data_IF_813907179352
#
_entry.id   IF_813907179352
#
_cell.length_a   1.000
_cell.length_b   1.000
_cell.length_c   1.000
_cell.angle_alpha   90.00
_cell.angle_beta   90.00
_cell.angle_gamma   90.00
#
_symmetry.space_group_name_H-M   'P 1'
#
loop_
_entity.id
_entity.type
_entity.pdbx_description
1 polymer ?
#
# COMPACT_ATOMS: atom_id res chain seq x y z
N UNK A 1 1.78 -8.89 -44.62
CA UNK A 1 0.81 -7.89 -44.60
C UNK A 1 1.56 -7.33 -44.34
N UNK A 2 1.25 -5.57 -44.78
CA UNK A 2 2.50 -4.62 -44.32
C UNK A 2 2.31 -4.07 -43.20
N UNK A 3 3.16 -3.98 -42.50
CA UNK A 3 3.74 -3.33 -41.13
C UNK A 3 3.11 -2.11 -40.92
N UNK A 4 3.38 -1.19 -42.12
CA UNK A 4 2.83 0.00 -42.27
C UNK A 4 0.92 0.32 -41.58
N UNK A 5 0.61 -0.78 -42.32
CA UNK A 5 -0.84 -0.38 -41.44
C UNK A 5 -1.16 -0.59 -40.46
N UNK A 6 -0.37 -1.78 -39.31
CA UNK A 6 -0.60 -1.64 -37.86
C UNK A 6 -0.59 -0.16 -37.51
N UNK A 7 1.19 0.38 -37.85
CA UNK A 7 1.73 1.11 -37.07
C UNK A 7 1.25 2.45 -37.45
N UNK A 8 0.41 2.48 -38.37
CA UNK A 8 -0.73 4.23 -38.57
C UNK A 8 -1.77 3.53 -38.20
N UNK A 9 -2.18 2.54 -37.95
CA UNK A 9 -3.46 1.99 -36.55
C UNK A 9 -3.44 2.45 -35.36
N UNK A 10 -1.86 2.01 -34.54
CA UNK A 10 -1.37 2.65 -33.43
C UNK A 10 -1.22 4.08 -33.22
N UNK A 11 -0.72 4.64 -34.45
CA UNK A 11 -0.50 5.81 -34.26
C UNK A 11 -1.86 7.18 -33.98
N UNK A 12 -2.72 6.71 -34.66
CA UNK A 12 -4.15 7.32 -34.38
C UNK A 12 -4.51 6.51 -33.37
N UNK A 13 -4.32 5.97 -32.96
CA UNK A 13 -5.24 5.15 -31.47
C UNK A 13 -4.60 5.91 -30.28
N UNK A 14 -3.56 5.98 -30.26
CA UNK A 14 -2.54 6.71 -29.24
C UNK A 14 -2.73 8.52 -29.30
N UNK A 15 -2.87 8.89 -30.57
CA UNK A 15 -3.18 10.41 -30.55
C UNK A 15 -4.73 10.65 -30.42
N UNK A 16 -5.74 9.82 -30.56
CA UNK A 16 -6.77 9.65 -29.97
C UNK A 16 -7.17 10.02 -28.57
N UNK A 17 -6.29 8.69 -27.80
CA UNK A 17 -6.31 8.41 -26.53
C UNK A 17 -5.72 9.80 -25.96
N UNK A 18 -4.77 10.21 -26.03
CA UNK A 18 -3.59 11.51 -25.58
C UNK A 18 -4.82 12.63 -26.11
N UNK A 19 -5.47 12.95 -27.04
CA UNK A 19 -6.76 13.81 -27.24
C UNK A 19 -8.18 13.59 -26.15
N UNK A 20 -8.22 12.69 -25.45
CA UNK A 20 -8.93 12.10 -24.48
C UNK A 20 -8.66 12.52 -23.25
N UNK A 21 -7.35 12.10 -22.57
CA UNK A 21 -6.65 12.65 -21.73
C UNK A 21 -6.38 13.73 -21.58
N UNK A 22 -6.23 15.08 -22.56
CA UNK A 22 -5.73 16.45 -22.70
C UNK A 22 -7.13 17.14 -22.66
N UNK A 23 -8.77 16.37 -22.90
CA UNK A 23 -10.12 16.68 -22.42
C UNK A 23 -10.07 16.15 -21.21
N UNK A 24 -10.17 15.21 -20.90
CA UNK A 24 -10.18 14.84 -19.32
C UNK A 24 -9.53 15.88 -18.32
N UNK A 25 -7.91 16.02 -18.27
CA UNK A 25 -7.94 16.96 -17.54
C UNK A 25 -8.19 18.07 -17.12
N UNK A 26 -8.59 18.45 -18.39
CA UNK A 26 -9.47 20.30 -18.57
C UNK A 26 -10.67 20.32 -18.08
N UNK A 27 -11.51 18.80 -17.71
CA UNK A 27 -12.86 18.82 -17.76
C UNK A 27 -13.38 18.30 -15.78
N UNK A 28 -12.29 17.73 -15.23
CA UNK A 28 -12.67 16.61 -14.32
C UNK A 28 -11.30 17.13 -13.57
N UNK A 29 -10.92 16.76 -12.21
CA UNK A 29 -10.18 16.89 -11.01
C UNK A 29 -9.03 15.59 -11.06
N UNK A 30 -8.15 15.34 -11.47
CA UNK A 30 -7.51 14.44 -12.15
C UNK A 30 -5.57 14.55 -10.87
N UNK A 31 -5.73 13.29 -10.44
CA UNK A 31 -4.01 12.82 -10.38
C UNK A 31 -3.31 12.52 -11.40
N UNK A 32 -2.23 12.89 -11.13
CA UNK A 32 -1.04 11.89 -12.00
C UNK A 32 0.14 11.07 -10.76
N UNK A 33 0.78 10.02 -11.58
CA UNK A 33 1.33 9.23 -10.96
C UNK A 33 2.16 8.76 -12.51
N UNK A 34 3.57 8.36 -12.44
CA UNK A 34 4.85 7.83 -13.24
C UNK A 34 5.51 6.09 -12.56
N UNK A 35 5.99 5.67 -13.04
CA UNK A 35 6.93 4.90 -12.45
C UNK A 35 7.85 4.84 -13.57
N UNK A 36 9.16 3.94 -13.68
CA UNK A 36 10.26 3.50 -14.33
C UNK A 36 9.02 2.15 -15.54
N UNK A 37 9.75 2.43 -16.41
CA UNK A 37 9.74 1.11 -17.01
C UNK A 37 10.99 0.71 -18.23
N UNK A 38 11.43 -0.28 -17.21
CA UNK A 38 13.31 -0.86 -17.16
C UNK A 38 12.81 -2.49 -17.72
N UNK A 39 13.33 -2.22 -19.50
CA UNK A 39 13.53 -3.52 -20.33
C UNK A 39 14.44 -4.01 -20.34
N UNK A 40 15.15 -5.61 -19.30
CA UNK A 40 16.44 -6.20 -19.90
C UNK A 40 16.43 -6.48 -21.45
N UNK A 41 17.29 -6.45 -21.77
CA UNK A 41 17.56 -6.91 -23.09
C UNK A 41 18.87 -8.16 -22.44
N UNK A 42 18.91 -9.01 -22.70
CA UNK A 42 19.66 -10.31 -22.81
C UNK A 42 20.42 -10.84 -24.07
N UNK A 43 21.79 -10.96 -24.36
CA UNK A 43 21.99 -11.49 -25.43
C UNK A 43 22.46 -12.38 -24.73
N UNK A 44 22.72 -13.78 -25.21
CA UNK A 44 22.77 -15.30 -25.28
C UNK A 44 23.86 -15.41 -25.62
N UNK A 45 24.74 -14.45 -26.29
CA UNK A 45 25.90 -14.84 -26.78
C UNK A 45 27.07 -13.69 -26.90
N UNK A 46 27.51 -13.40 -25.87
CA UNK A 46 28.02 -11.58 -25.71
C UNK A 46 28.95 -11.95 -26.58
N UNK A 47 29.33 -10.56 -27.18
CA UNK A 47 30.46 -10.08 -28.14
C UNK A 47 31.28 -8.82 -28.04
N UNK A 48 31.90 -8.32 -28.31
CA UNK A 48 32.25 -7.03 -27.82
C UNK A 48 31.18 -6.18 -28.47
N UNK A 49 30.49 -5.81 -29.42
CA UNK A 49 29.17 -5.23 -29.68
C UNK A 49 28.31 -6.07 -29.74
N UNK A 50 27.94 -6.99 -29.23
CA UNK A 50 26.54 -7.88 -28.75
C UNK A 50 26.65 -7.88 -27.34
N UNK A 51 26.27 -6.92 -26.45
CA UNK A 51 26.04 -7.05 -25.17
C UNK A 51 24.51 -7.28 -24.45
N UNK A 52 24.37 -7.85 -23.23
CA UNK A 52 23.18 -7.36 -22.52
C UNK A 52 23.37 -5.72 -22.40
N UNK A 53 22.44 -5.22 -22.73
CA UNK A 53 21.81 -3.73 -22.29
C UNK A 53 20.70 -3.58 -21.57
N UNK A 54 20.29 -3.02 -20.75
CA UNK A 54 18.96 -2.23 -20.20
C UNK A 54 18.59 -0.94 -20.38
N UNK A 55 17.04 -1.18 -21.23
CA UNK A 55 16.79 -0.08 -21.90
C UNK A 55 15.88 0.83 -20.01
N UNK A 56 16.04 2.06 -20.00
CA UNK A 56 15.00 2.37 -18.96
C UNK A 56 14.52 3.86 -19.34
N UNK A 57 13.37 4.07 -19.57
CA UNK A 57 12.43 4.75 -19.82
C UNK A 57 11.43 5.16 -18.40
N UNK A 58 10.36 5.68 -18.57
CA UNK A 58 9.61 6.04 -17.53
C UNK A 58 8.16 6.48 -18.45
N UNK A 59 6.81 5.59 -18.09
CA UNK A 59 5.39 5.96 -18.15
C UNK A 59 4.71 6.98 -17.12
N UNK A 60 3.71 7.72 -17.84
CA UNK A 60 2.95 8.70 -16.81
C UNK A 60 1.06 8.30 -16.90
N UNK A 61 0.62 8.16 -16.24
CA UNK A 61 -0.30 8.16 -15.74
C UNK A 61 -1.45 9.30 -15.08
N UNK A 62 -3.25 9.62 -16.09
CA UNK A 62 -3.53 10.70 -15.60
C UNK A 62 -5.02 9.67 -14.78
N UNK A 63 -5.14 10.41 -14.06
CA UNK A 63 -6.62 9.38 -13.27
C UNK A 63 -7.33 10.42 -12.84
N UNK A 64 -8.95 10.53 -13.14
CA UNK A 64 -9.72 10.88 -12.98
C UNK A 64 -11.25 10.08 -12.73
N UNK A 65 -12.44 10.75 -12.20
CA UNK A 65 -13.62 9.95 -12.02
C UNK A 65 -14.74 10.83 -12.74
N UNK A 66 -15.22 10.93 -14.06
CA UNK A 66 -16.05 11.44 -15.11
C UNK A 66 -17.26 11.78 -14.54
N UNK A 67 -17.67 10.94 -13.69
CA UNK A 67 -19.27 10.16 -13.10
C UNK A 67 -19.12 10.25 -12.06
N UNK A 68 -18.16 11.03 -10.47
CA UNK A 68 -18.17 11.23 -9.51
C UNK A 68 -18.77 12.46 -9.15
N UNK A 69 -19.71 12.77 -8.19
CA UNK A 69 -19.66 14.18 -7.37
C UNK A 69 -18.64 15.19 -7.44
N UNK A 70 -18.66 16.12 -7.46
CA UNK A 70 -17.86 16.93 -7.78
C UNK A 70 -17.10 17.35 -6.63
N UNK A 71 -15.91 17.68 -6.56
CA UNK A 71 -14.78 17.20 -5.05
C UNK A 71 -14.74 18.72 -5.14
N UNK A 72 -14.51 19.08 -3.67
CA UNK A 72 -14.27 20.20 -3.13
C UNK A 72 -13.27 20.84 -4.03
N UNK A 73 -13.40 21.88 -3.95
CA UNK A 73 -11.97 22.70 -4.42
C UNK A 73 -10.94 22.96 -3.84
N UNK A 74 -9.98 22.55 -4.72
CA UNK A 74 -8.62 22.33 -3.99
C UNK A 74 -7.97 23.96 -4.00
N UNK A 75 -7.68 24.71 -2.87
CA UNK A 75 -7.24 26.38 -2.51
C UNK A 75 -6.18 26.01 -2.48
N UNK A 76 -5.57 26.72 -3.50
CA UNK A 76 -3.75 26.82 -3.31
C UNK A 76 -3.24 27.77 -1.68
N UNK A 77 -3.75 28.60 -1.64
CA UNK A 77 -3.68 29.26 -0.23
C UNK A 77 -3.95 28.83 0.44
N UNK A 78 -5.00 28.07 0.77
CA UNK A 78 -5.18 27.63 2.01
C UNK A 78 -4.73 26.38 2.43
N UNK A 79 -4.23 25.88 1.71
CA UNK A 79 -2.92 24.87 1.14
C UNK A 79 -1.78 25.61 2.14
N UNK A 80 -1.18 26.32 1.87
CA UNK A 80 -0.43 27.20 1.91
C UNK A 80 -0.59 28.03 3.67
N UNK A 81 -1.05 28.56 3.76
CA UNK A 81 -1.78 28.61 4.93
C UNK A 81 -1.81 27.65 6.27
N UNK A 82 -2.43 26.86 5.85
CA UNK A 82 -2.15 25.33 6.66
C UNK A 82 -1.26 24.90 6.73
N UNK A 83 -0.29 24.61 5.92
CA UNK A 83 1.08 24.08 6.35
C UNK A 83 1.90 25.12 7.10
N UNK A 84 1.83 26.36 6.84
CA UNK A 84 2.81 27.53 7.81
C UNK A 84 2.18 27.37 9.19
N UNK A 85 0.78 26.93 9.01
CA UNK A 85 0.12 27.20 10.27
C UNK A 85 0.61 25.58 11.29
N UNK A 86 0.67 24.43 10.62
CA UNK A 86 1.07 23.37 11.21
C UNK A 86 2.73 22.87 11.34
N UNK A 87 2.83 23.36 10.30
CA UNK A 87 4.71 23.49 10.65
C UNK A 87 5.21 23.78 12.49
N UNK A 88 4.45 25.18 12.93
CA UNK A 88 5.24 25.58 14.23
C UNK A 88 4.38 24.07 14.82
N UNK A 89 3.66 23.27 14.76
CA UNK A 89 2.96 22.22 15.52
C UNK A 89 3.04 20.50 14.89
N UNK A 90 4.48 20.43 14.53
CA UNK A 90 4.56 19.37 14.20
C UNK A 90 3.99 18.41 14.75
N UNK A 91 3.90 16.75 14.59
CA UNK A 91 3.03 15.39 14.79
C UNK A 91 4.16 14.86 15.85
N UNK A 92 4.32 14.99 17.05
CA UNK A 92 5.23 14.50 17.69
C UNK A 92 5.39 12.66 17.88
N UNK A 93 6.28 12.30 19.00
CA UNK A 93 6.20 10.76 19.05
C UNK A 93 4.66 10.46 20.10
N UNK A 94 4.84 11.41 21.03
CA UNK A 94 3.23 11.26 22.06
C UNK A 94 2.26 11.26 21.14
N UNK A 95 1.92 12.40 20.33
CA UNK A 95 0.88 12.31 19.26
C UNK A 95 0.91 10.33 18.51
N UNK A 96 1.48 10.18 17.86
CA UNK A 96 1.78 9.11 17.20
C UNK A 96 1.01 7.94 18.30
N UNK A 97 2.24 7.82 19.54
CA UNK A 97 1.49 6.79 20.45
C UNK A 97 0.18 6.71 20.75
N UNK A 98 -0.33 7.80 20.66
CA UNK A 98 -1.61 8.45 21.48
C UNK A 98 -2.76 7.68 20.18
N UNK A 99 -1.75 7.92 18.98
CA UNK A 99 -3.04 7.35 17.53
C UNK A 99 -3.38 5.56 17.58
N UNK A 100 -1.78 4.99 17.83
CA UNK A 100 -1.92 3.44 17.72
C UNK A 100 -2.02 2.95 18.98
N UNK A 101 -2.84 3.50 20.08
CA UNK A 101 -3.50 3.25 21.50
C UNK A 101 -4.77 3.63 21.01
N UNK A 102 -5.21 4.55 20.27
CA UNK A 102 -6.90 4.94 20.03
C UNK A 102 -6.92 3.94 18.80
N UNK A 103 -6.16 3.75 18.06
CA UNK A 103 -6.45 2.59 16.88
C UNK A 103 -6.67 0.74 17.50
N UNK A 104 -5.49 0.53 18.48
CA UNK A 104 -5.67 -0.33 19.31
C UNK A 104 -7.06 -1.31 19.06
N UNK A 105 -8.41 -0.89 19.92
CA UNK A 105 -9.30 -1.65 19.88
C UNK A 105 -9.77 -1.88 18.53
N UNK A 106 -10.21 -1.13 17.52
CA UNK A 106 -10.65 -1.22 16.28
C UNK A 106 -9.72 -2.43 15.42
N UNK A 107 -8.08 -2.26 15.63
CA UNK A 107 -7.13 -3.54 15.26
C UNK A 107 -7.37 -4.39 15.64
N UNK A 108 -7.91 -5.00 17.33
CA UNK A 108 -7.94 -5.75 17.58
C UNK A 108 -9.47 -6.76 17.39
N UNK A 109 -10.64 -6.03 16.66
CA UNK A 109 -11.92 -7.00 16.09
C UNK A 109 -11.11 -7.06 14.90
N UNK A 110 -10.36 -6.21 14.16
CA UNK A 110 -9.73 -7.02 12.61
C UNK A 110 -9.14 -8.50 13.01
N UNK A 111 -7.84 -8.12 14.18
CA UNK A 111 -7.33 -9.42 14.93
C UNK A 111 -7.97 -10.50 14.82
N UNK A 112 -9.01 -10.56 15.54
CA UNK A 112 -10.40 -11.40 16.26
C UNK A 112 -11.09 -12.20 14.59
N UNK A 113 -11.60 -11.40 13.84
CA UNK A 113 -12.19 -11.49 12.56
C UNK A 113 -11.16 -12.56 11.65
N UNK A 114 -9.61 -12.29 11.81
CA UNK A 114 -8.84 -12.59 11.28
C UNK A 114 -8.44 -14.00 11.20
N UNK A 115 -8.53 -14.57 12.54
CA UNK A 115 -8.61 -15.30 13.24
C UNK A 115 -9.88 -16.31 13.12
N UNK A 116 -11.07 -15.58 13.20
CA UNK A 116 -12.48 -16.33 12.86
C UNK A 116 -12.16 -16.93 11.61
N UNK A 117 -11.72 -15.56 9.86
CA UNK A 117 -11.88 -16.27 9.38
C UNK A 117 -11.33 -17.64 8.78
N UNK A 118 -9.75 -17.79 9.56
CA UNK A 118 -9.12 -19.15 8.61
C UNK A 118 -10.01 -19.99 9.53
N UNK A 119 -10.60 -20.18 10.16
CA UNK A 119 -11.56 -21.23 10.89
C UNK A 119 -12.64 -21.62 9.91
N UNK A 120 -13.35 -20.43 9.54
CA UNK A 120 -14.29 -20.28 8.96
C UNK A 120 -14.27 -20.54 7.46
N UNK A 121 -12.97 -20.12 6.62
CA UNK A 121 -13.04 -20.74 5.41
C UNK A 121 -12.36 -22.04 5.08
N UNK A 122 -12.26 -22.60 6.57
CA UNK A 122 -11.74 -24.38 6.61
C UNK A 122 -12.41 -24.97 6.01
N UNK A 123 -12.17 -25.95 4.24
CA UNK A 123 -12.56 -27.01 3.90
C UNK A 123 -13.27 -28.31 5.31
N UNK A 124 -12.39 -27.95 6.45
CA UNK A 124 -12.89 -28.96 7.63
C UNK A 124 -14.17 -28.28 8.00
N UNK A 125 -14.09 -27.18 8.22
CA UNK A 125 -14.89 -26.12 8.95
C UNK A 125 -16.07 -26.14 7.91
N UNK A 126 -16.30 -26.44 6.71
CA UNK A 126 -17.53 -26.35 6.02
C UNK A 126 -18.63 -25.14 6.39
N UNK A 127 -18.44 -23.90 6.33
CA UNK A 127 -19.73 -23.18 6.75
C UNK A 127 -20.83 -22.96 6.35
N UNK A 128 -20.70 -23.64 5.13
CA UNK A 128 -22.22 -24.47 4.22
C UNK A 128 -23.17 -24.99 4.85
N UNK A 129 -22.53 -25.62 5.81
CA UNK A 129 -23.06 -26.61 6.57
C UNK A 129 -23.38 -25.95 8.45
N UNK A 130 -23.01 -24.90 8.54
CA UNK A 130 -23.18 -24.57 9.75
C UNK A 130 -24.32 -24.03 10.15
N UNK A 131 -25.18 -24.21 10.95
CA UNK A 131 -26.39 -23.60 11.40
C UNK A 131 -26.75 -21.76 11.64
N UNK A 132 -25.42 -21.44 12.14
CA UNK A 132 -25.69 -20.00 12.37
C UNK A 132 -24.64 -19.13 11.27
N UNK A 133 -24.70 -19.96 10.03
CA UNK A 133 -23.27 -19.07 8.92
C UNK A 133 -24.06 -17.84 9.07
N UNK A 134 -25.26 -17.57 8.77
CA UNK A 134 -25.60 -15.62 8.64
C UNK A 134 -25.13 -15.22 9.69
N UNK A 135 -24.92 -15.15 10.71
CA UNK A 135 -24.77 -14.36 12.41
C UNK A 135 -23.83 -13.48 11.96
N UNK A 136 -24.60 -12.06 12.29
CA UNK A 136 -23.53 -10.88 12.62
C UNK A 136 -22.53 -11.42 13.20
N UNK A 137 -22.24 -12.23 14.07
CA UNK A 137 -21.17 -12.20 15.45
C UNK A 137 -19.90 -12.64 14.14
N UNK A 138 -20.14 -13.59 13.35
CA UNK A 138 -19.32 -13.90 11.97
C UNK A 138 -18.31 -12.84 10.81
N UNK A 139 -19.25 -12.28 10.92
CA UNK A 139 -19.15 -11.04 9.56
C UNK A 139 -18.14 -10.50 9.77
N UNK A 140 -17.48 -9.60 8.94
CA UNK A 140 -16.33 -8.77 9.08
C UNK A 140 -16.65 -7.73 9.71
N UNK A 141 -16.12 -6.70 10.64
CA UNK A 141 -15.94 -5.89 10.82
C UNK A 141 -16.55 -4.36 10.49
N UNK A 142 -17.27 -3.68 10.91
CA UNK A 142 -17.90 -2.80 9.71
C UNK A 142 -16.81 -1.74 9.39
N UNK A 143 -16.32 -1.04 8.03
CA UNK A 143 -15.58 -0.44 7.74
C UNK A 143 -15.61 1.15 8.41
N UNK A 144 -14.25 1.56 8.83
CA UNK A 144 -14.34 3.19 9.47
C UNK A 144 -14.97 3.66 8.49
N UNK A 145 -14.35 4.21 7.52
CA UNK A 145 -14.60 5.30 6.47
C UNK A 145 -13.98 4.49 5.02
N UNK A 146 -15.55 3.46 4.39
CA UNK A 146 -14.98 2.99 2.94
C UNK A 146 -15.59 3.64 2.22
N UNK A 147 -14.57 4.26 1.26
CA UNK A 147 -14.27 4.46 0.47
C UNK A 147 -16.44 4.74 -0.87
N UNK A 148 -16.55 5.51 -1.39
CA UNK A 148 -17.71 5.04 -2.30
C UNK A 148 -17.75 4.27 -3.03
N UNK A 149 -18.23 3.55 -3.59
CA UNK A 149 -18.46 2.64 -4.58
C UNK A 149 -19.52 2.61 -5.72
N UNK A 150 -19.60 1.85 -7.11
CA UNK A 150 -20.39 1.88 -8.23
C UNK A 150 -20.43 2.70 -9.08
N UNK A 151 -21.02 2.79 -10.34
CA UNK A 151 -20.71 3.02 -11.86
C UNK A 151 -20.07 4.77 -11.52
N UNK A 152 -20.76 5.68 -10.57
CA UNK A 152 -20.32 6.91 -10.30
C UNK A 152 -18.80 7.10 -9.81
N UNK A 153 -18.27 5.81 -9.45
CA UNK A 153 -17.11 6.21 -8.63
C UNK A 153 -16.34 5.32 -9.69
N UNK A 154 -16.00 4.83 -10.46
CA UNK A 154 -15.09 4.06 -11.21
C UNK A 154 -14.09 5.82 -11.83
N UNK A 155 -13.07 5.34 -11.45
CA UNK A 155 -11.98 5.71 -11.73
C UNK A 155 -11.23 5.18 -13.21
N UNK A 156 -11.25 6.69 -14.18
CA UNK A 156 -10.59 6.47 -15.28
C UNK A 156 -9.00 6.68 -15.42
N UNK A 157 -8.50 5.62 -16.12
CA UNK A 157 -6.77 6.21 -16.10
C UNK A 157 -6.53 6.15 -17.46
N UNK A 158 -5.59 7.55 -18.05
CA UNK A 158 -5.34 7.55 -19.19
C UNK A 158 -3.71 7.53 -19.58
N UNK A 159 -3.47 6.44 -20.14
CA UNK A 159 -1.57 6.37 -19.99
C UNK A 159 -0.76 7.48 -20.92
N UNK A 160 0.18 7.79 -20.07
CA UNK A 160 0.70 8.77 -21.27
C UNK A 160 1.64 8.32 -22.18
N UNK A 161 1.75 9.25 -22.97
CA UNK A 161 3.53 8.65 -23.82
C UNK A 161 5.15 7.88 -23.21
N UNK A 162 5.01 6.96 -23.35
CA UNK A 162 6.27 6.56 -22.78
C UNK A 162 7.88 7.09 -23.38
N UNK A 163 8.42 7.77 -22.20
CA UNK A 163 10.12 8.33 -22.88
C UNK A 163 11.03 7.65 -22.07
N UNK A 164 12.23 8.33 -22.25
CA UNK A 164 13.31 7.93 -21.87
C UNK A 164 14.17 8.72 -21.23
N UNK A 165 13.31 8.77 -20.44
CA UNK A 165 14.16 10.46 -19.25
C UNK A 165 14.13 9.46 -18.44
N UNK A 166 15.70 9.06 -17.53
CA UNK A 166 15.51 8.67 -16.16
C UNK A 166 15.35 9.15 -15.38
N UNK A 167 13.75 8.11 -14.12
CA UNK A 167 13.63 9.12 -13.08
C UNK A 167 14.16 8.53 -11.83
N UNK A 168 15.36 8.08 -12.09
CA UNK A 168 16.32 7.63 -11.13
C UNK A 168 16.67 9.33 -10.25
N UNK A 169 17.34 10.02 -11.19
CA UNK A 169 17.78 11.15 -10.97
C UNK A 169 17.05 12.18 -10.47
N UNK A 170 17.56 13.53 -9.89
CA UNK A 170 17.13 14.59 -9.93
C UNK A 170 16.27 15.39 -11.22
N UNK A 171 17.31 15.95 -11.87
CA UNK A 171 17.00 16.21 -13.27
C UNK A 171 16.53 15.37 -14.30
N UNK A 172 16.27 13.99 -14.12
CA UNK A 172 15.49 13.34 -14.89
C UNK A 172 13.80 13.40 -14.52
N UNK A 173 13.57 13.42 -13.05
CA UNK A 173 12.71 13.67 -12.47
C UNK A 173 11.95 15.23 -12.81
N UNK A 174 12.43 16.14 -12.74
CA UNK A 174 12.53 17.54 -13.26
C UNK A 174 11.82 17.42 -14.65
N UNK A 175 12.72 17.35 -15.65
CA UNK A 175 12.67 16.22 -17.25
C UNK A 175 11.07 15.78 -17.27
N UNK A 176 10.71 14.92 -16.04
CA UNK A 176 9.64 14.02 -16.46
C UNK A 176 8.74 15.44 -16.20
N UNK A 177 8.47 15.69 -14.96
CA UNK A 177 7.24 17.09 -14.74
C UNK A 177 6.92 17.48 -15.61
N UNK A 178 7.62 18.36 -16.55
CA UNK A 178 8.16 19.13 -17.58
C UNK A 178 7.25 18.60 -18.57
N UNK A 179 7.70 17.16 -18.93
CA UNK A 179 7.00 16.73 -19.99
C UNK A 179 5.71 15.72 -19.97
N UNK A 180 5.16 15.45 -18.71
CA UNK A 180 3.93 15.39 -18.39
C UNK A 180 3.16 16.61 -18.62
N UNK A 181 3.21 17.44 -18.32
CA UNK A 181 2.41 18.88 -18.53
C UNK A 181 2.77 19.18 -19.81
N UNK A 182 3.52 18.93 -20.72
CA UNK A 182 3.50 19.22 -21.67
C UNK A 182 2.98 18.15 -23.04
N UNK A 183 2.96 16.49 -22.43
CA UNK A 183 1.97 15.80 -22.72
C UNK A 183 0.91 15.91 -22.94
N UNK A 184 0.35 16.54 -21.93
CA UNK A 184 -1.33 17.22 -21.33
C UNK A 184 -1.85 18.36 -21.93
N UNK A 185 -0.84 19.42 -22.68
CA UNK A 185 -1.10 20.22 -23.56
C UNK A 185 -0.97 21.58 -22.38
N UNK A 186 -0.71 21.33 -21.05
CA UNK A 186 -0.84 22.30 -20.16
C UNK A 186 0.86 22.70 -19.54
N UNK A 187 1.91 23.23 -20.73
CA UNK A 187 3.31 23.99 -20.90
C UNK A 187 3.39 25.23 -21.21
N UNK A 188 2.03 25.66 -22.04
CA UNK A 188 1.91 27.05 -22.08
C UNK A 188 2.52 28.09 -21.13
N UNK A 189 2.81 29.45 -21.33
CA UNK A 189 3.24 30.32 -19.99
C UNK A 189 1.96 30.35 -19.18
N UNK A 190 1.42 30.90 -20.21
CA UNK A 190 -0.49 30.90 -19.43
C UNK A 190 -0.58 29.68 -18.36
N UNK A 191 -0.99 28.17 -18.72
CA UNK A 191 -1.00 27.44 -18.47
C UNK A 191 -0.10 27.34 -16.88
N UNK A 192 1.35 27.62 -17.45
CA UNK A 192 2.32 27.13 -16.01
C UNK A 192 1.97 28.70 -15.09
N UNK A 193 1.93 30.07 -15.13
CA UNK A 193 1.24 30.77 -14.50
C UNK A 193 -0.45 30.25 -13.80
N UNK A 194 -1.31 29.99 -14.41
CA UNK A 194 -2.45 29.55 -13.98
C UNK A 194 -2.16 28.25 -12.67
N UNK A 195 -1.51 27.34 -12.96
CA UNK A 195 -0.84 26.50 -12.48
C UNK A 195 -0.09 26.45 -10.96
N UNK A 196 0.81 27.76 -10.98
CA UNK A 196 1.35 27.86 -9.93
C UNK A 196 0.71 29.04 -8.89
N UNK A 197 0.08 29.38 -9.78
CA UNK A 197 -1.58 30.11 -8.60
C UNK A 197 -1.87 29.71 -8.15
N UNK A 198 -3.13 28.52 -8.91
CA UNK A 198 -4.45 28.00 -8.26
C UNK A 198 -4.80 26.67 -8.55
N UNK A 199 -3.69 26.08 -8.64
CA UNK A 199 -3.38 24.60 -9.06
C UNK A 199 -3.40 23.88 -7.24
N UNK A 200 -3.73 22.69 -6.93
CA UNK A 200 -2.90 21.40 -6.24
C UNK A 200 -3.37 20.75 -7.23
N UNK A 201 -2.29 19.49 -7.11
CA UNK A 201 -2.59 18.57 -8.17
C UNK A 201 -2.08 17.54 -6.93
N UNK A 202 -2.64 16.27 -6.44
CA UNK A 202 -2.03 15.32 -6.18
C UNK A 202 -1.22 14.63 -7.00
N UNK A 203 0.09 14.25 -6.36
CA UNK A 203 1.01 13.43 -7.43
C UNK A 203 1.32 12.32 -6.36
N UNK A 204 0.95 10.75 -6.99
CA UNK A 204 0.75 9.52 -6.46
C UNK A 204 2.25 8.69 -7.28
N UNK A 205 3.03 7.96 -6.36
CA UNK A 205 3.94 7.04 -7.07
C UNK A 205 5.05 6.47 -5.92
N UNK A 206 5.83 5.49 -5.97
CA UNK A 206 6.33 4.54 -5.20
C UNK A 206 6.88 6.39 -4.20
N UNK A 207 8.18 5.64 -3.23
CA UNK A 207 8.91 6.10 -2.27
C UNK A 207 10.09 6.99 -3.27
N UNK A 208 10.52 6.56 -4.21
CA UNK A 208 11.81 7.03 -4.76
C UNK A 208 10.84 8.47 -5.49
N UNK A 209 9.56 8.14 -5.98
CA UNK A 209 9.46 9.24 -6.92
C UNK A 209 9.12 10.01 -6.01
N UNK A 210 8.15 10.13 -5.00
CA UNK A 210 7.80 10.84 -4.17
C UNK A 210 8.84 11.58 -3.32
N UNK A 211 10.17 11.17 -2.87
CA UNK A 211 11.20 11.60 -1.78
C UNK A 211 12.13 12.48 -3.66
N UNK A 212 11.95 12.41 -4.83
CA UNK A 212 12.56 13.40 -5.90
C UNK A 212 11.19 14.18 -6.01
N UNK A 213 10.29 14.46 -5.91
CA UNK A 213 9.70 15.67 -6.19
C UNK A 213 9.67 16.34 -4.93
N UNK A 214 9.27 15.54 -3.75
CA UNK A 214 9.88 16.73 -2.22
C UNK A 214 11.00 17.37 -2.13
N UNK A 215 12.29 16.63 -2.37
CA UNK A 215 13.35 17.31 -2.84
C UNK A 215 13.82 18.36 -3.43
N UNK A 216 12.56 18.08 -4.91
CA UNK A 216 13.05 19.23 -6.14
C UNK A 216 12.01 20.31 -5.74
N UNK A 217 10.69 20.38 -4.74
CA UNK A 217 10.17 21.21 -4.69
C UNK A 217 11.16 22.16 -3.16
N UNK A 218 12.08 21.41 -2.33
CA UNK A 218 12.86 21.69 -1.21
C UNK A 218 13.77 22.67 -2.08
N UNK A 219 14.82 22.29 -2.98
CA UNK A 219 15.83 22.40 -3.96
C UNK A 219 15.22 23.83 -4.36
N UNK A 220 13.53 23.86 -4.73
CA UNK A 220 13.48 25.20 -5.59
C UNK A 220 12.77 25.70 -4.90
N UNK A 221 12.37 25.92 -3.21
CA UNK A 221 11.82 26.79 -2.43
C UNK A 221 12.10 28.03 -2.33
N UNK A 222 13.57 28.77 -2.79
CA UNK A 222 13.84 30.06 -2.77
C UNK A 222 13.37 31.03 -4.61
N UNK A 223 13.00 29.89 -5.67
CA UNK A 223 12.59 30.20 -6.69
C UNK A 223 11.25 31.33 -6.93
N UNK A 224 11.46 31.85 -8.15
CA UNK A 224 10.59 33.59 -8.01
C UNK A 224 9.31 33.37 -8.00
N UNK A 225 8.41 32.00 -8.61
CA UNK A 225 6.93 32.01 -8.41
C UNK A 225 6.28 30.65 -8.24
N UNK A 226 5.47 30.43 -7.88
CA UNK A 226 4.95 29.15 -7.46
C UNK A 226 5.17 27.68 -8.11
N UNK A 227 5.00 27.82 -9.69
CA UNK A 227 5.18 27.27 -10.87
C UNK A 227 6.70 26.58 -10.24
N UNK A 228 7.83 27.36 -10.32
CA UNK A 228 9.18 26.81 -10.64
C UNK A 228 9.26 25.91 -9.46
N UNK A 229 9.14 26.79 -8.47
CA UNK A 229 8.76 26.47 -6.47
C UNK A 229 7.85 24.89 -6.31
N UNK A 230 7.03 24.50 -7.49
CA UNK A 230 6.05 23.44 -7.61
C UNK A 230 5.00 23.41 -6.21
N UNK A 231 4.73 24.68 -5.90
CA UNK A 231 4.07 24.58 -5.01
C UNK A 231 2.56 24.09 -5.32
N UNK A 232 2.32 23.45 -6.33
CA UNK A 232 1.33 22.98 -6.81
C UNK A 232 1.00 21.98 -6.50
N UNK A 233 2.01 21.07 -5.96
CA UNK A 233 2.22 19.65 -5.87
C UNK A 233 1.51 19.06 -4.38
N UNK A 234 0.99 18.51 -4.46
CA UNK A 234 0.55 17.37 -3.26
C UNK A 234 1.66 16.07 -3.64
N UNK A 235 2.51 15.58 -3.10
CA UNK A 235 2.98 14.22 -3.38
C UNK A 235 2.30 13.28 -1.98
N UNK A 236 2.63 12.10 -2.58
CA UNK A 236 2.21 11.12 -1.36
C UNK A 236 2.68 9.62 -1.94
N UNK A 237 2.71 8.92 -1.03
CA UNK A 237 3.08 7.62 -1.59
C UNK A 237 1.76 6.64 -2.24
N UNK A 238 2.07 5.40 -2.62
CA UNK A 238 1.31 4.35 -3.07
C UNK A 238 1.01 3.31 -2.53
N UNK A 239 -0.58 3.51 -1.88
CA UNK A 239 -0.63 1.87 -0.92
C UNK A 239 -0.03 0.32 -1.10
N UNK A 240 0.13 0.24 -2.59
CA UNK A 240 0.37 -0.80 -3.25
C UNK A 240 1.98 -1.19 -3.27
N UNK A 241 2.19 0.29 -3.13
CA UNK A 241 4.04 -0.56 -2.68
C UNK A 241 4.23 -0.05 -1.58
N UNK A 242 3.68 0.31 -0.85
CA UNK A 242 3.57 0.09 0.72
C UNK A 242 2.81 -0.94 1.20
N UNK A 243 2.12 -1.84 1.02
CA UNK A 243 1.86 -3.44 1.26
C UNK A 243 2.76 -4.00 0.76
N UNK A 244 3.30 -3.82 -0.61
CA UNK A 244 4.39 -4.71 -0.76
C UNK A 244 6.07 -4.67 0.27
N UNK A 245 6.40 -3.58 0.50
CA UNK A 245 6.90 -3.06 1.64
C UNK A 245 6.93 -4.10 2.92
N UNK A 246 5.62 -3.72 3.55
CA UNK A 246 5.29 -4.26 4.50
C UNK A 246 5.69 -6.16 4.99
N UNK A 247 5.02 -6.45 3.12
CA UNK A 247 5.27 -7.90 2.85
C UNK A 247 6.59 -8.18 2.95
N UNK A 248 7.39 -7.11 2.33
CA UNK A 248 8.81 -7.86 2.32
C UNK A 248 9.16 -7.09 3.51
N UNK A 249 9.16 -6.45 4.72
CA UNK A 249 9.66 -6.46 5.59
C UNK A 249 9.19 -7.99 6.59
N UNK A 250 8.21 -8.32 6.55
CA UNK A 250 7.63 -9.72 7.19
C UNK A 250 8.97 -10.89 6.86
N UNK A 251 8.75 -11.14 5.45
CA UNK A 251 9.89 -11.74 4.95
C UNK A 251 10.71 -11.86 5.40
N UNK A 252 11.59 -10.64 5.81
CA UNK A 252 13.01 -10.43 5.97
C UNK A 252 13.30 -10.66 7.26
N UNK A 253 12.44 -10.58 8.31
CA UNK A 253 12.70 -10.64 9.58
C UNK A 253 12.01 -12.12 9.92
N UNK A 254 10.87 -12.67 9.27
CA UNK A 254 11.16 -14.15 9.61
C UNK A 254 12.09 -15.12 8.45
N UNK A 255 12.30 -15.08 8.02
CA UNK A 255 13.30 -15.34 6.47
C UNK A 255 13.29 -17.26 7.10
N UNK A 256 14.26 -17.31 8.57
CA UNK A 256 15.47 -18.11 9.28
C UNK A 256 15.74 -18.84 7.68
N UNK A 257 16.32 -20.00 8.42
CA UNK A 257 17.33 -20.89 7.82
C UNK A 257 16.09 -22.18 7.19
N UNK A 258 16.66 -23.24 6.23
CA UNK A 258 16.11 -24.24 6.31
C UNK A 258 15.98 -25.55 7.10
N UNK A 259 17.03 -25.11 8.65
CA UNK A 259 16.93 -26.21 9.48
C UNK A 259 15.99 -25.46 10.53
N UNK A 260 16.10 -24.22 10.72
CA UNK A 260 14.78 -23.41 11.54
C UNK A 260 13.61 -23.90 11.06
N UNK A 261 12.71 -22.96 11.85
CA UNK A 261 10.96 -22.89 11.56
C UNK A 261 10.31 -21.69 10.92
N UNK A 262 11.43 -20.99 10.30
CA UNK A 262 10.85 -20.20 9.59
C UNK A 262 10.58 -19.76 8.17
N UNK A 263 10.17 -18.93 7.62
CA UNK A 263 9.10 -18.94 6.23
C UNK A 263 10.13 -19.58 4.95
N UNK A 264 11.26 -20.03 5.35
CA UNK A 264 12.51 -20.53 4.33
C UNK A 264 11.35 -21.85 4.73
N UNK A 265 11.93 -22.23 5.91
CA UNK A 265 11.31 -23.87 5.62
C UNK A 265 9.75 -23.74 5.47
N UNK A 266 9.08 -22.99 5.67
CA UNK A 266 7.34 -23.69 5.34
C UNK A 266 7.38 -22.75 3.94
N UNK A 267 8.21 -22.19 3.03
CA UNK A 267 8.19 -22.39 1.80
C UNK A 267 8.74 -23.65 0.99
N UNK A 268 9.56 -24.37 1.53
CA UNK A 268 10.14 -25.54 1.17
C UNK A 268 9.07 -26.23 1.12
N UNK A 269 8.14 -27.15 2.42
CA UNK A 269 7.11 -27.88 2.66
C UNK A 269 5.90 -27.75 1.99
N UNK A 270 5.81 -25.88 1.52
CA UNK A 270 4.98 -26.00 0.71
C UNK A 270 5.42 -25.74 -1.07
N UNK A 271 6.45 -26.37 -1.35
CA UNK A 271 7.28 -26.48 -2.92
C UNK A 271 7.04 -25.37 -3.36
N UNK A 272 7.02 -23.95 -2.64
CA UNK A 272 6.84 -22.75 -3.38
C UNK A 272 8.38 -22.35 -3.76
N UNK A 273 8.47 -21.93 -5.05
CA UNK A 273 9.78 -21.64 -5.79
C UNK A 273 10.03 -20.17 -5.90
N UNK A 274 10.68 -19.29 -5.81
CA UNK A 274 11.47 -18.46 -6.28
C UNK A 274 11.16 -17.31 -4.53
N UNK A 275 10.93 -17.99 -3.82
CA UNK A 275 10.53 -17.54 -2.32
C UNK A 275 11.82 -17.98 -1.21
N UNK A 276 12.97 -18.48 -2.33
CA UNK A 276 14.21 -19.19 -1.42
C UNK A 276 15.21 -18.03 -1.06
N UNK A 277 15.40 -16.91 -1.57
CA UNK A 277 16.40 -15.78 -1.18
C UNK A 277 15.40 -14.92 -0.96
N UNK A 278 15.70 -13.95 -0.23
CA UNK A 278 15.50 -12.69 -0.07
C UNK A 278 15.50 -11.26 -1.04
N UNK A 279 15.94 -12.24 -2.29
CA UNK A 279 16.14 -11.29 -3.58
C UNK A 279 15.04 -10.76 -4.19
N UNK A 280 14.13 -9.60 -3.88
CA UNK A 280 12.37 -9.15 -4.61
C UNK A 280 12.78 -8.41 -6.06
N UNK A 281 12.33 -9.36 -6.64
CA UNK A 281 12.43 -9.33 -8.69
C UNK A 281 11.67 -10.13 -9.29
N UNK A 282 10.90 -9.57 -10.06
CA UNK A 282 9.57 -10.06 -10.95
C UNK A 282 8.33 -10.49 -10.40
N UNK A 283 8.02 -11.38 -10.49
CA UNK A 283 6.90 -12.48 -9.73
C UNK A 283 7.45 -12.40 -8.60
N UNK A 284 7.97 -12.17 -7.40
CA UNK A 284 8.32 -12.78 -6.12
C UNK A 284 7.17 -11.79 -5.43
N UNK A 285 6.65 -10.66 -5.43
CA UNK A 285 5.79 -9.84 -4.82
C UNK A 285 4.58 -11.33 -4.89
N UNK A 286 3.98 -11.50 -5.65
CA UNK A 286 2.47 -12.55 -5.78
C UNK A 286 3.09 -13.68 -5.14
N UNK A 287 4.29 -14.15 -5.05
CA UNK A 287 4.26 -15.65 -4.57
C UNK A 287 4.40 -15.21 -3.17
N UNK A 288 5.19 -13.99 -2.38
CA UNK A 288 5.26 -13.77 -1.31
C UNK A 288 3.98 -13.79 -0.67
N UNK A 289 3.15 -12.87 -1.42
CA UNK A 289 1.59 -12.76 -0.46
C UNK A 289 0.94 -13.96 -0.66
N UNK A 290 0.87 -14.96 -1.58
CA UNK A 290 0.07 -16.27 -2.00
C UNK A 290 0.76 -17.18 -0.57
N UNK A 291 2.18 -17.02 -0.03
CA UNK A 291 3.09 -17.87 0.91
C UNK A 291 2.56 -17.27 2.12
N UNK A 292 2.81 -15.91 3.09
CA UNK A 292 2.16 -15.62 3.90
C UNK A 292 0.49 -16.20 4.10
N UNK A 293 -0.11 -15.90 3.23
CA UNK A 293 -1.57 -16.23 3.14
C UNK A 293 -1.65 -17.83 3.67
N UNK A 294 -0.84 -18.91 3.36
CA UNK A 294 -0.81 -19.70 3.36
C UNK A 294 -0.31 -20.57 4.82
N UNK A 295 0.80 -19.57 4.85
CA UNK A 295 1.83 -19.94 6.42
C UNK A 295 0.78 -19.70 7.64
N UNK A 296 0.09 -18.41 7.39
CA UNK A 296 -0.90 -17.64 8.16
C UNK A 296 -2.24 -18.42 8.42
N UNK A 297 -2.73 -19.15 7.61
CA UNK A 297 -3.72 -20.33 7.61
C UNK A 297 -3.21 -21.25 8.23
N UNK A 298 -2.58 -21.89 8.26
CA UNK A 298 -1.50 -23.15 9.02
C UNK A 298 -1.54 -23.07 10.28
N UNK A 299 -0.82 -22.02 10.63
CA UNK A 299 -0.97 -21.48 12.03
C UNK A 299 -2.16 -21.06 12.57
N UNK A 300 -2.54 -20.61 12.11
CA UNK A 300 -4.25 -20.12 13.22
C UNK A 300 -4.78 -21.36 13.15
N UNK A 301 -5.32 -22.19 11.65
CA UNK A 301 -5.37 -23.22 12.26
C UNK A 301 -5.12 -24.37 12.63
N UNK A 302 -3.79 -24.44 13.16
CA UNK A 302 -3.33 -25.23 14.25
C UNK A 302 -3.62 -24.78 15.80
N UNK A 303 -3.55 -23.30 15.78
CA UNK A 303 -3.79 -22.58 17.21
C UNK A 303 -5.32 -22.61 17.56
N UNK A 304 -6.26 -23.03 16.68
CA UNK A 304 -7.50 -23.38 16.98
C UNK A 304 -7.82 -24.85 17.57
N UNK A 305 -7.32 -25.74 16.64
CA UNK A 305 -7.06 -27.13 17.09
C UNK A 305 -6.23 -27.36 18.64
N UNK A 306 -5.09 -26.56 19.06
CA UNK A 306 -4.40 -26.28 19.91
C UNK A 306 -5.02 -25.71 21.43
N UNK A 307 -5.75 -25.14 20.92
CA UNK A 307 -6.89 -23.95 21.92
C UNK A 307 -7.66 -24.64 22.48
N UNK A 308 -8.39 -25.61 21.73
CA UNK A 308 -10.05 -26.21 21.70
C UNK A 308 -9.33 -27.75 22.31
N UNK A 309 -8.51 -28.49 21.63
CA UNK A 309 -8.08 -29.62 22.14
C UNK A 309 -8.94 -30.38 20.89
N UNK A 310 -9.11 -29.90 20.35
CA UNK A 310 -10.09 -30.63 18.81
C UNK A 310 -9.35 -31.29 18.26
N UNK A 311 -9.54 -32.72 17.11
CA UNK A 311 -8.66 -33.42 16.45
C UNK A 311 -9.00 -32.39 15.17
N UNK A 312 -10.16 -32.91 14.51
CA UNK A 312 -11.04 -31.79 13.78
C UNK A 312 -11.46 -30.68 13.57
N UNK A 313 -11.39 -29.12 12.57
CA UNK A 313 -11.92 -28.17 12.80
C UNK A 313 -13.22 -28.09 12.54
N UNK A 314 -14.17 -29.17 12.09
CA UNK A 314 -15.50 -29.74 11.88
C UNK A 314 -16.21 -29.87 13.75
N UNK A 315 -15.39 -30.18 14.09
CA UNK A 315 -15.87 -30.23 15.69
C UNK A 315 -16.48 -29.07 16.09
N UNK A 316 -15.77 -27.97 15.82
CA UNK A 316 -16.21 -26.69 16.15
C UNK A 316 -17.59 -26.30 15.86
N UNK A 317 -17.83 -26.67 14.72
CA UNK A 317 -19.40 -26.48 14.52
C UNK A 317 -20.33 -26.59 15.48
N UNK A 318 -20.49 -27.14 16.26
CA UNK A 318 -20.91 -27.76 17.51
C UNK A 318 -21.02 -26.72 18.47
N UNK A 319 -20.09 -25.56 18.45
CA UNK A 319 -20.14 -24.32 18.78
C UNK A 319 -21.17 -23.01 18.14
N UNK A 320 -21.63 -21.93 19.63
CA UNK A 320 -22.71 -21.02 19.14
C UNK A 320 -21.52 -19.76 18.32
N UNK A 321 -22.01 -18.85 17.58
CA UNK A 321 -21.18 -18.14 16.71
C UNK A 321 -20.48 -17.06 17.88
N UNK A 322 -21.19 -16.79 19.43
CA UNK A 322 -20.57 -16.09 20.74
C UNK A 322 -19.61 -17.14 21.00
N UNK A 323 -19.37 -18.21 20.99
CA UNK A 323 -18.45 -19.06 21.63
C UNK A 323 -17.29 -19.08 20.87
N UNK A 324 -17.74 -19.49 19.47
CA UNK A 324 -16.53 -18.98 18.09
C UNK A 324 -15.69 -17.37 18.54
N UNK A 325 -16.81 -16.72 18.84
CA UNK A 325 -15.78 -15.24 18.82
C UNK A 325 -15.07 -15.23 20.38
N UNK A 326 -15.02 -15.81 21.00
CA UNK A 326 -14.85 -15.48 22.44
C UNK A 326 -13.73 -16.45 22.19
N UNK A 327 -13.66 -18.28 21.52
CA UNK A 327 -12.51 -18.49 21.34
C UNK A 327 -11.54 -18.08 20.52
N UNK A 328 -12.07 -16.92 19.33
CA UNK A 328 -11.11 -15.95 18.59
C UNK A 328 -10.36 -14.85 19.12
N UNK A 329 -10.95 -14.29 20.03
CA UNK A 329 -10.26 -13.31 21.22
C UNK A 329 -9.43 -14.01 22.04
N UNK A 330 -9.64 -15.03 22.67
CA UNK A 330 -8.53 -15.87 23.53
C UNK A 330 -7.60 -16.29 22.74
N UNK A 331 -7.59 -16.62 21.48
CA UNK A 331 -6.65 -17.31 20.43
C UNK A 331 -5.81 -15.80 20.35
N UNK A 332 -5.93 -15.08 20.01
CA UNK A 332 -5.84 -13.54 19.54
C UNK A 332 -4.53 -13.32 21.00
N UNK A 333 -5.39 -13.11 22.13
CA UNK A 333 -3.97 -13.29 23.31
C UNK A 333 -3.46 -13.95 23.71
N UNK A 334 -3.67 -15.35 23.31
CA UNK A 334 -2.59 -16.66 23.50
C UNK A 334 -1.43 -16.45 22.91
N UNK A 335 -1.82 -16.19 21.21
CA UNK A 335 -1.19 -16.83 19.91
C UNK A 335 -0.30 -15.52 19.30
N UNK A 336 -1.05 -14.34 19.66
CA UNK A 336 -0.94 -13.07 18.36
C UNK A 336 -0.78 -11.54 19.05
N UNK A 337 -0.18 -11.44 20.01
CA UNK A 337 -0.38 -10.42 20.87
C UNK A 337 1.28 -10.14 21.51
N UNK A 338 0.91 -9.12 22.17
CA UNK A 338 2.00 -8.58 22.62
C UNK A 338 2.39 -9.31 23.97
N UNK A 339 1.79 -9.42 24.82
CA UNK A 339 1.39 -10.44 25.96
C UNK A 339 2.03 -11.28 26.05
N UNK A 340 1.46 -12.17 25.12
CA UNK A 340 1.41 -13.74 24.91
C UNK A 340 3.24 -13.44 24.73
N UNK A 341 3.72 -12.91 24.14
CA UNK A 341 5.49 -12.39 24.18
C UNK A 341 6.15 -12.37 25.47
N UNK A 342 5.18 -11.02 26.03
CA UNK A 342 6.15 -11.05 27.20
C UNK A 342 5.63 -12.01 28.38
N UNK A 343 4.73 -12.78 28.65
CA UNK A 343 4.63 -13.59 29.42
C UNK A 343 5.47 -15.37 28.98
N UNK A 344 5.80 -15.24 28.02
CA UNK A 344 6.69 -15.99 27.63
C UNK A 344 8.31 -15.33 27.51
N UNK A 345 8.64 -14.56 27.33
CA UNK A 345 9.81 -13.70 27.98
C UNK A 345 10.12 -13.57 29.54
N UNK A 346 8.47 -13.52 30.24
CA UNK A 346 9.18 -13.69 31.72
C UNK A 346 9.40 -15.07 32.15
N UNK A 347 9.36 -16.02 31.23
CA UNK A 347 9.83 -17.57 31.46
C UNK A 347 11.61 -17.64 31.68
N UNK A 348 11.49 -18.98 32.58
CA UNK A 348 12.83 -19.12 32.66
C UNK A 348 13.51 -19.37 31.42
N UNK A 349 14.88 -19.38 31.18
CA UNK A 349 15.66 -19.83 29.81
C UNK A 349 15.44 -21.23 29.76
N UNK A 350 14.84 -21.99 30.46
CA UNK A 350 15.02 -23.54 30.23
C UNK A 350 14.08 -23.34 29.63
N UNK A 351 12.70 -22.81 30.30
CA UNK A 351 11.37 -23.38 29.73
C UNK A 351 10.51 -21.83 28.69
N UNK A 352 11.41 -21.81 28.14
CA UNK A 352 11.24 -20.94 26.81
C UNK A 352 11.49 -22.15 25.45
N UNK A 353 9.88 -21.84 25.23
CA UNK A 353 9.84 -22.35 23.71
C UNK A 353 10.24 -21.31 22.66
N UNK A 354 11.62 -21.56 21.70
CA UNK A 354 11.84 -20.32 21.03
C UNK A 354 11.12 -20.80 19.90
N UNK A 355 10.65 -21.55 19.38
CA UNK A 355 9.42 -22.00 18.13
C UNK A 355 8.24 -21.66 18.55
N UNK A 356 7.74 -21.70 19.78
CA UNK A 356 6.36 -20.92 20.21
C UNK A 356 6.56 -19.34 19.68
N UNK A 357 8.12 -18.98 20.26
CA UNK A 357 7.63 -17.21 20.56
C UNK A 357 7.86 -16.98 19.41
N UNK A 358 9.11 -17.57 18.31
CA UNK A 358 8.85 -17.20 16.65
C UNK A 358 7.26 -17.30 16.36
N UNK A 359 6.42 -18.19 16.19
CA UNK A 359 5.39 -18.56 15.83
C UNK A 359 4.21 -17.31 16.52
N UNK A 360 4.51 -16.88 17.66
CA UNK A 360 3.52 -15.89 18.28
C UNK A 360 3.87 -14.55 17.72
N UNK A 361 5.35 -14.41 17.63
CA UNK A 361 5.67 -13.28 17.03
C UNK A 361 5.53 -12.56 14.91
N UNK A 362 5.47 -14.08 14.63
CA UNK A 362 4.68 -13.52 13.54
C UNK A 362 3.56 -13.48 13.12
N UNK A 363 2.48 -14.53 13.86
CA UNK A 363 1.31 -14.21 13.96
C UNK A 363 0.11 -12.83 14.44
N UNK A 364 1.63 -12.26 15.22
CA UNK A 364 1.11 -10.78 15.93
C UNK A 364 1.23 -10.16 14.56
N UNK A 365 2.35 -10.29 14.15
CA UNK A 365 2.94 -9.14 13.02
C UNK A 365 2.35 -9.32 11.85
N UNK A 366 1.40 -10.80 11.25
CA UNK A 366 1.08 -10.78 10.31
C UNK A 366 -0.09 -10.65 9.97
N UNK A 367 -1.04 -10.25 10.91
CA UNK A 367 -2.32 -9.82 11.17
C UNK A 367 -2.68 -8.32 10.92
N UNK A 368 -1.98 -7.82 11.12
CA UNK A 368 -2.07 -6.09 10.41
C UNK A 368 -1.39 -5.89 9.03
N UNK A 369 -0.83 -6.66 8.58
CA UNK A 369 -0.83 -6.85 7.09
C UNK A 369 -2.01 -7.53 6.37
N UNK A 370 -2.55 -8.57 6.69
CA UNK A 370 -3.80 -8.96 6.20
C UNK A 370 -5.02 -8.14 6.22
N UNK A 371 -5.29 -7.26 7.59
CA UNK A 371 -5.89 -6.52 7.75
C UNK A 371 -5.62 -4.77 6.64
N UNK A 372 -4.42 -4.68 6.84
CA UNK A 372 -4.09 -3.77 5.38
C UNK A 372 -4.56 -4.13 3.87
N UNK A 373 -4.00 -5.42 3.96
CA UNK A 373 -4.60 -6.06 2.48
C UNK A 373 -6.19 -5.68 2.07
N UNK A 374 -6.70 -6.17 3.45
CA UNK A 374 -8.46 -5.96 3.27
C UNK A 374 -8.63 -4.73 3.10
N UNK A 375 -8.36 -3.34 3.93
CA UNK A 375 -8.84 -2.47 3.61
C UNK A 375 -8.41 -1.90 2.55
N UNK A 376 -7.28 -2.09 1.86
CA UNK A 376 -6.96 -1.80 0.53
C UNK A 376 -8.23 -2.34 -0.45
N UNK A 377 -8.14 -3.48 -0.60
CA UNK A 377 -9.47 -4.41 -1.51
C UNK A 377 -10.58 -3.85 -0.84
N UNK A 378 -10.77 -3.52 -0.02
CA UNK A 378 -12.63 -2.91 0.69
C UNK A 378 -12.42 -1.13 0.25
N UNK A 379 -11.48 -0.49 -0.10
CA UNK A 379 -11.54 0.85 0.10
C UNK A 379 -11.70 1.60 1.30
N UNK A 380 -11.43 0.51 2.65
CA UNK A 380 -11.55 1.46 4.08
C UNK A 380 -10.34 2.21 4.57
N UNK A 381 -10.47 3.61 3.61
CA UNK A 381 -9.78 4.32 4.11
C UNK A 381 -8.97 4.59 5.50
N UNK A 382 -10.46 4.80 6.54
CA UNK A 382 -10.26 4.79 7.73
C UNK A 382 -9.50 3.50 9.06
N UNK A 383 -9.63 2.77 7.87
CA UNK A 383 -8.28 1.58 8.54
C UNK A 383 -7.25 1.65 7.81
N UNK A 384 -6.95 2.08 6.48
CA UNK A 384 -5.55 2.43 6.52
C UNK A 384 -4.98 3.15 7.57
N UNK A 385 -5.74 4.12 7.71
CA UNK A 385 -5.12 5.56 8.49
C UNK A 385 -4.54 4.87 9.79
N UNK A 386 -5.89 4.29 10.31
CA UNK A 386 -5.36 3.70 11.60
C UNK A 386 -4.35 2.78 11.90
N UNK A 387 -3.78 2.07 10.38
CA UNK A 387 -2.85 1.01 10.64
C UNK A 387 -2.02 2.13 10.55
N UNK A 388 -1.11 3.08 9.93
CA UNK A 388 -0.37 4.21 9.69
C UNK A 388 0.56 3.92 11.44
N UNK A 389 0.53 3.93 12.16
CA UNK A 389 1.19 4.20 13.98
C UNK A 389 1.93 2.64 14.34
N UNK A 390 0.89 1.94 13.66
CA UNK A 390 1.58 0.56 13.84
C UNK A 390 2.43 0.31 13.33
N UNK A 391 2.63 0.46 12.00
CA UNK A 391 3.32 0.75 10.76
C UNK A 391 4.51 1.24 10.63
N UNK A 392 4.65 2.71 11.32
CA UNK A 392 5.42 3.44 11.59
C UNK A 392 6.21 3.08 12.48
N UNK A 393 5.95 2.11 13.56
CA UNK A 393 7.01 1.96 14.70
C UNK A 393 7.79 0.44 13.78
N UNK A 394 7.11 -0.86 13.15
CA UNK A 394 7.54 -1.29 12.30
C UNK A 394 8.82 -0.63 11.56
N UNK A 395 8.55 0.32 10.46
CA UNK A 395 9.68 0.63 9.54
C UNK A 395 10.49 1.60 10.12
N UNK A 396 10.15 2.03 11.49
CA UNK A 396 11.66 2.44 12.57
C UNK A 396 12.21 0.95 12.90
N UNK A 397 11.96 -0.03 13.51
CA UNK A 397 12.17 -0.78 13.76
C UNK A 397 13.50 -2.06 13.12
N UNK A 398 13.23 -1.60 11.63
CA UNK A 398 13.25 -2.01 10.31
C UNK A 398 14.40 -1.34 9.66
N UNK A 399 14.71 -1.65 8.02
CA UNK A 399 15.54 -1.21 7.16
C UNK A 399 15.32 -0.58 6.40
N UNK A 400 13.79 -0.03 7.12
CA UNK A 400 13.02 0.38 6.14
C UNK A 400 12.40 1.93 6.12
N UNK A 401 13.43 2.94 6.87
CA UNK A 401 13.55 4.10 7.18
C UNK A 401 12.78 5.08 6.26
N UNK A 402 13.00 4.92 5.12
CA UNK A 402 12.16 6.06 4.29
C UNK A 402 10.97 6.28 4.07
N UNK A 403 10.51 4.97 4.21
CA UNK A 403 8.58 4.50 4.68
C UNK A 403 8.20 5.12 5.89
N UNK A 404 9.20 4.97 6.81
CA UNK A 404 8.81 5.71 7.89
C UNK A 404 8.67 7.07 7.91
N UNK A 405 9.33 7.52 7.25
CA UNK A 405 9.68 9.11 6.59
C UNK A 405 8.03 9.79 6.05
N UNK A 406 7.63 8.83 4.99
CA UNK A 406 7.02 8.97 4.39
C UNK A 406 4.79 8.54 5.31
N UNK A 407 5.34 7.78 6.33
CA UNK A 407 4.34 7.78 6.79
C UNK A 407 4.23 9.00 7.68
N UNK A 408 5.27 9.51 8.40
CA UNK A 408 5.29 10.88 9.02
C UNK A 408 4.73 11.31 8.26
N UNK A 409 5.27 11.89 7.11
CA UNK A 409 4.80 13.18 6.27
C UNK A 409 3.19 12.97 5.87
N UNK A 410 2.50 11.63 5.79
CA UNK A 410 1.19 11.76 5.48
C UNK A 410 0.41 11.81 7.05
N UNK A 411 1.00 11.46 8.45
CA UNK A 411 0.30 11.56 9.63
C UNK A 411 0.69 13.70 9.93
N UNK A 412 1.91 14.09 9.19
CA UNK A 412 2.03 15.18 9.59
C UNK A 412 0.96 16.06 8.91
N UNK A 413 0.77 15.68 7.61
CA UNK A 413 -0.50 16.55 6.47
C UNK A 413 -1.33 16.04 7.05
N UNK A 414 -1.91 15.01 7.52
CA UNK A 414 -3.74 14.73 7.97
C UNK A 414 -4.18 15.55 8.69
N UNK A 415 -2.81 15.55 10.12
CA UNK A 415 -3.69 16.05 11.52
C UNK A 415 -3.01 17.72 11.52
N UNK A 416 -1.99 18.06 10.99
CA UNK A 416 -1.36 18.97 11.53
C UNK A 416 -1.68 20.09 10.26
N UNK A 417 -1.32 19.96 8.89
CA UNK A 417 -1.30 20.60 7.28
C UNK A 417 -1.86 20.59 6.63
N UNK A 418 -2.83 20.04 6.60
CA UNK A 418 -4.35 19.48 5.32
C UNK A 418 -5.11 20.32 5.74
N UNK A 419 -5.76 21.25 4.87
CA UNK A 419 -7.52 21.88 5.30
C UNK A 419 -8.59 20.49 5.14
N UNK A 420 -9.96 20.11 5.02
CA UNK A 420 -10.64 19.27 5.29
C UNK A 420 -10.72 18.70 3.58
N UNK A 421 -10.81 19.85 2.62
CA UNK A 421 -11.15 19.50 1.62
C UNK A 421 -9.53 18.74 0.81
N UNK A 422 -8.39 18.87 1.19
CA UNK A 422 -7.06 18.04 0.63
C UNK A 422 -7.39 17.11 1.23
N UNK A 423 -7.61 17.00 2.57
CA UNK A 423 -7.59 15.42 3.14
C UNK A 423 -8.75 14.88 2.43
N UNK A 424 -10.00 15.10 2.39
CA UNK A 424 -11.19 14.74 1.39
C UNK A 424 -10.36 13.58 0.31
N UNK A 425 -9.62 14.57 -0.39
CA UNK A 425 -9.28 14.33 -1.71
C UNK A 425 -8.04 13.61 -1.80
N UNK A 426 -7.10 13.61 -0.50
CA UNK A 426 -5.90 12.31 -0.53
C UNK A 426 -6.35 11.19 0.19
N UNK A 427 -7.50 10.97 0.70
CA UNK A 427 -7.88 10.18 1.08
C UNK A 427 -8.93 9.56 0.05
N UNK A 428 -9.31 10.05 -0.96
CA UNK A 428 -10.27 9.66 -1.98
C UNK A 428 -9.07 8.75 -3.04
N UNK A 429 -7.56 9.80 -2.86
CA UNK A 429 -6.76 9.45 -4.07
C UNK A 429 -5.73 7.87 -3.43
N UNK A 430 -5.96 7.76 -2.24
CA UNK A 430 -5.66 6.39 -1.67
C UNK A 430 -5.50 5.15 -2.22
N UNK A 431 -6.44 5.34 -3.07
CA UNK A 431 -7.18 4.05 -3.82
C UNK A 431 -6.70 3.96 -5.30
N UNK A 432 -5.91 5.15 -5.45
CA UNK A 432 -5.28 5.48 -6.85
C UNK A 432 -4.60 4.78 -7.47
N UNK A 433 -3.88 3.46 -7.50
CA UNK A 433 -2.63 2.85 -7.68
C UNK A 433 -3.16 1.42 -7.01
N UNK A 434 -2.93 -0.08 -7.65
CA UNK A 434 -2.83 -0.18 -9.09
C UNK A 434 -3.63 -1.60 -9.72
N UNK A 435 -4.57 -1.32 -10.28
CA UNK A 435 -4.66 -2.61 -11.12
C UNK A 435 -3.72 -3.20 -12.69
N UNK A 436 -2.77 -4.07 -11.80
CA UNK A 436 -2.07 -4.98 -12.58
C UNK A 436 -2.78 -5.82 -12.99
#
# INVERSE_FOLDING_TARGET
MSNIWGIRAYKKISQDRMKEARRAVRSYPYRLGYDNLNIPFVSYSQRMDNKSHFDSGTTGSVFYKPYAPPEPPLVLMGLQEARIAGRKNPISLDDIITLDLEAAPILHEHKVYLALKYLLDSPDFSLSTYEHQGDALLAPPLPIHQLPHGREHITKQSVLGTVHIDESTYEGTDKLVTEWFRQLGLYSEGERKHTGMNKVLPWIGDQLTVERLRGLANYRGEDRNGYDRMDYMLVNFGWFHFEMLVGHSLHKQYFGTTAGRGLRYAFGVLGRTGLQTTQVKGSFYHHLREGLAHVAEAHFRACWKKHTGVTNLADLRTKSPQELRTLAEDLICKFASTDALEDHDDLLETDQDDYFRNATMFQRDVLPYFALQNAIRSGDVGLLEKLLPHFFFRFCGTSNNKYAIEILELLQGLHREWPENVRYVIIQCSMLSELN
#
